data_IF_686427536777
#
_entry.id   IF_686427536777
#
_cell.length_a   1.000
_cell.length_b   1.000
_cell.length_c   1.000
_cell.angle_alpha   90.00
_cell.angle_beta   90.00
_cell.angle_gamma   90.00
#
_symmetry.space_group_name_H-M   'P 1'
#
loop_
_entity.id
_entity.type
_entity.pdbx_description
1 polymer ?
#
# COMPACT_ATOMS: atom_id res chain seq x y z
N UNK A 1 -0.06 -6.01 -6.74
CA UNK A 1 1.00 -5.91 -7.08
C UNK A 1 2.34 -5.65 -6.46
N UNK A 2 2.52 -6.78 -5.64
CA UNK A 2 3.68 -6.89 -4.19
C UNK A 2 4.81 -7.61 -4.59
N UNK A 3 4.54 -8.86 -6.05
CA UNK A 3 5.78 -9.27 -6.17
C UNK A 3 6.35 -8.61 -7.34
N UNK A 4 5.74 -7.89 -8.18
CA UNK A 4 6.21 -6.45 -9.06
C UNK A 4 7.14 -5.35 -8.27
N UNK A 5 6.41 -5.15 -6.75
CA UNK A 5 6.67 -4.09 -5.77
C UNK A 5 8.90 -4.45 -5.55
N UNK A 6 8.47 -5.99 -5.28
CA UNK A 6 9.92 -6.52 -4.72
C UNK A 6 10.81 -6.56 -5.50
N UNK A 7 10.72 -6.87 -6.80
CA UNK A 7 11.22 -7.09 -8.17
C UNK A 7 11.97 -5.42 -8.39
N UNK A 8 11.06 -3.98 -8.69
CA UNK A 8 11.74 -2.79 -9.17
C UNK A 8 12.34 -2.46 -7.50
N UNK A 9 12.04 -3.08 -6.37
CA UNK A 9 12.66 -2.50 -5.00
C UNK A 9 13.99 -3.06 -5.30
N UNK A 10 14.25 -4.25 -5.29
CA UNK A 10 15.05 -4.98 -5.59
C UNK A 10 16.40 -4.53 -6.85
N UNK A 11 15.89 -3.82 -7.58
CA UNK A 11 16.41 -3.57 -8.48
C UNK A 11 17.23 -2.09 -8.35
N UNK A 12 16.37 -1.08 -7.68
CA UNK A 12 16.99 -0.24 -7.26
C UNK A 12 17.93 -0.78 -6.11
N UNK A 13 18.07 -1.09 -4.91
CA UNK A 13 19.05 -1.49 -4.33
C UNK A 13 20.49 -1.63 -4.90
N UNK A 14 20.40 -2.39 -6.35
CA UNK A 14 21.41 -2.49 -6.84
C UNK A 14 21.55 -1.43 -7.70
N UNK A 15 21.55 -0.86 -7.59
CA UNK A 15 21.77 1.22 -8.16
C UNK A 15 21.40 1.39 -9.38
N UNK A 16 20.36 0.68 -9.93
CA UNK A 16 19.83 0.99 -11.11
C UNK A 16 19.06 1.99 -10.92
N UNK A 17 18.82 3.23 -12.27
CA UNK A 17 17.85 4.12 -12.34
C UNK A 17 16.84 3.73 -12.60
N UNK A 18 15.60 4.54 -12.24
CA UNK A 18 14.09 4.33 -12.77
C UNK A 18 14.06 4.10 -14.34
N UNK A 19 14.76 4.87 -15.01
CA UNK A 19 14.86 4.40 -16.73
C UNK A 19 15.20 3.24 -16.81
N UNK A 20 16.10 2.58 -16.32
CA UNK A 20 17.39 1.03 -16.45
C UNK A 20 15.89 0.11 -16.15
N UNK A 21 15.31 0.16 -14.85
CA UNK A 21 14.42 -0.77 -14.30
C UNK A 21 13.48 -1.03 -15.17
N UNK A 22 12.76 0.57 -15.79
CA UNK A 22 11.68 -0.04 -16.46
C UNK A 22 12.31 -0.86 -17.91
N UNK A 23 13.56 -0.81 -18.53
CA UNK A 23 14.24 -1.15 -19.49
C UNK A 23 14.19 -2.84 -19.21
N UNK A 24 14.78 -3.15 -17.78
CA UNK A 24 15.52 -4.31 -17.56
C UNK A 24 13.95 -5.29 -17.13
N UNK A 25 12.86 -4.57 -16.40
CA UNK A 25 12.09 -5.73 -16.61
C UNK A 25 11.38 -5.96 -17.65
N UNK A 26 11.49 -5.03 -18.70
CA UNK A 26 10.83 -5.38 -20.05
C UNK A 26 11.44 -6.48 -21.15
N UNK A 27 12.72 -6.18 -20.91
CA UNK A 27 13.65 -6.88 -21.39
C UNK A 27 13.84 -8.40 -21.33
N UNK A 28 13.72 -8.04 -19.71
CA UNK A 28 13.42 -9.70 -18.95
C UNK A 28 12.44 -10.79 -18.71
N UNK A 29 11.08 -9.85 -19.41
CA UNK A 29 9.69 -10.03 -18.93
C UNK A 29 9.79 -10.26 -17.33
N UNK A 30 10.30 -9.48 -16.82
CA UNK A 30 10.33 -10.29 -15.18
C UNK A 30 8.99 -9.78 -14.52
N UNK A 31 8.13 -9.34 -14.93
CA UNK A 31 6.64 -9.29 -14.54
C UNK A 31 5.65 -10.79 -15.08
N UNK A 32 6.43 -11.70 -15.70
CA UNK A 32 5.96 -12.08 -16.70
C UNK A 32 4.60 -11.94 -17.30
N UNK A 33 4.37 -10.88 -18.07
CA UNK A 33 3.25 -10.34 -18.79
C UNK A 33 3.76 -10.83 -20.10
N UNK A 34 2.21 -10.99 -20.87
CA UNK A 34 2.29 -11.18 -22.52
C UNK A 34 2.70 -9.70 -23.27
N UNK A 35 2.13 -8.52 -22.42
CA UNK A 35 2.20 -7.16 -23.55
C UNK A 35 3.67 -6.96 -22.60
N UNK A 36 4.35 -6.28 -23.70
CA UNK A 36 5.70 -5.18 -23.28
C UNK A 36 4.87 -3.19 -23.07
N UNK A 37 3.61 -3.31 -23.69
CA UNK A 37 2.94 -1.62 -23.10
C UNK A 37 2.48 -2.24 -21.54
N UNK A 38 1.98 -3.26 -21.46
CA UNK A 38 1.50 -3.76 -19.72
C UNK A 38 3.09 -3.80 -18.59
N UNK A 39 3.97 -4.03 -19.40
CA UNK A 39 5.01 -4.53 -18.77
C UNK A 39 5.40 -2.71 -18.31
N UNK A 40 5.42 -1.87 -19.37
CA UNK A 40 5.98 -0.69 -19.11
C UNK A 40 5.04 0.20 -18.06
N UNK A 41 3.82 0.13 -17.85
CA UNK A 41 2.81 0.65 -17.28
C UNK A 41 3.03 0.49 -15.85
N UNK A 42 2.53 -1.13 -16.07
CA UNK A 42 3.13 -1.28 -14.27
C UNK A 42 4.33 -1.21 -14.05
N UNK A 43 5.53 -0.77 -14.49
CA UNK A 43 6.75 -0.63 -14.22
C UNK A 43 6.48 0.40 -13.34
N UNK A 44 6.33 1.51 -14.44
CA UNK A 44 6.27 2.84 -13.76
C UNK A 44 5.37 3.46 -12.73
N UNK A 45 3.88 2.62 -12.68
CA UNK A 45 3.55 2.39 -11.28
C UNK A 45 3.96 1.89 -10.05
N UNK A 46 4.78 1.15 -9.98
CA UNK A 46 5.68 0.63 -9.48
C UNK A 46 7.40 1.50 -8.79
N UNK A 47 7.82 1.98 -9.98
CA UNK A 47 8.66 3.18 -9.72
C UNK A 47 7.60 4.62 -9.16
N UNK A 48 6.58 4.66 -9.57
CA UNK A 48 6.26 6.17 -8.75
C UNK A 48 5.91 5.87 -7.49
N UNK A 49 5.40 4.49 -6.84
CA UNK A 49 4.97 3.97 -5.66
C UNK A 49 5.84 4.02 -4.98
N UNK A 50 7.35 3.19 -5.74
CA UNK A 50 8.82 3.83 -4.82
C UNK A 50 9.13 5.13 -4.56
N UNK A 51 9.12 5.91 -5.68
CA UNK A 51 9.77 7.44 -5.62
C UNK A 51 8.30 8.12 -4.18
N UNK A 52 7.23 7.59 -3.99
CA UNK A 52 6.90 8.55 -2.44
C UNK A 52 7.56 8.35 -1.75
N UNK A 53 8.32 7.38 -1.40
CA UNK A 53 9.65 7.35 -0.17
C UNK A 53 10.62 8.70 -0.48
N UNK A 54 10.86 9.46 -1.50
CA UNK A 54 11.57 10.38 -1.77
C UNK A 54 11.03 11.93 -1.70
N UNK A 55 9.93 11.89 -2.30
CA UNK A 55 9.12 13.05 -2.33
C UNK A 55 8.46 13.53 -1.74
N UNK A 56 8.49 12.96 -0.20
CA UNK A 56 8.22 13.99 1.12
C UNK A 56 9.34 14.17 1.54
N UNK A 57 8.60 15.57 2.96
CA UNK A 57 10.11 15.75 3.72
C UNK A 57 10.65 14.86 4.51
N UNK A 58 10.65 13.34 3.85
CA UNK A 58 11.74 12.50 4.53
C UNK A 58 12.30 13.17 5.10
N UNK A 59 12.61 12.55 6.75
CA UNK A 59 13.11 12.97 7.91
C UNK A 59 15.04 12.38 7.51
N UNK A 60 15.00 11.56 6.94
CA UNK A 60 16.53 10.57 7.23
C UNK A 60 16.56 9.77 5.70
N UNK A 61 16.90 10.07 4.58
CA UNK A 61 17.55 9.37 3.26
C UNK A 61 17.44 7.59 3.87
N UNK A 62 18.28 7.29 4.95
CA UNK A 62 18.31 6.20 5.96
C UNK A 62 17.34 5.02 6.15
N UNK A 63 15.96 5.71 6.50
CA UNK A 63 14.50 5.15 6.49
C UNK A 63 14.10 5.09 5.15
N UNK A 64 13.97 5.79 4.54
CA UNK A 64 13.96 5.36 2.89
C UNK A 64 14.66 4.37 2.32
N UNK A 65 15.53 4.32 2.67
CA UNK A 65 16.76 2.87 2.39
C UNK A 65 16.36 1.34 3.17
N UNK A 66 16.14 1.80 4.24
CA UNK A 66 15.48 0.97 5.05
C UNK A 66 14.39 -0.10 4.31
N UNK A 67 13.20 0.91 4.29
CA UNK A 67 11.65 0.35 3.80
C UNK A 67 12.31 -0.16 2.38
N UNK A 68 12.85 0.56 1.62
CA UNK A 68 13.36 -0.16 0.25
C UNK A 68 14.07 -1.78 0.75
N UNK A 69 14.86 -1.94 1.55
CA UNK A 69 15.18 -2.95 1.77
C UNK A 69 14.25 -3.80 2.18
N UNK A 70 13.21 -3.91 3.23
CA UNK A 70 12.95 -4.25 3.94
C UNK A 70 11.42 -4.91 2.26
N UNK A 71 11.58 -4.03 1.48
CA UNK A 71 10.28 -4.09 0.49
C UNK A 71 10.82 -5.09 -0.35
N UNK A 72 12.04 -5.74 -0.84
CA UNK A 72 13.00 -5.73 -1.65
C UNK A 72 13.06 -7.88 -0.93
N UNK A 73 13.60 -7.59 0.36
CA UNK A 73 14.41 -8.42 1.06
C UNK A 73 13.40 -9.02 2.16
N UNK A 74 12.79 -8.40 2.39
CA UNK A 74 12.33 -8.66 4.18
C UNK A 74 11.27 -10.03 4.10
N UNK A 75 10.57 -10.41 4.85
CA UNK A 75 9.26 -11.56 4.18
C UNK A 75 8.25 -11.32 3.72
N UNK A 76 7.62 -11.78 3.54
CA UNK A 76 6.07 -11.86 2.49
C UNK A 76 5.52 -10.96 3.77
N UNK A 77 5.22 -10.98 4.46
CA UNK A 77 4.28 -10.38 5.47
C UNK A 77 4.98 -8.62 5.72
N UNK A 78 6.22 -8.46 5.87
CA UNK A 78 7.20 -7.31 6.10
C UNK A 78 6.81 -6.44 5.13
N UNK A 79 6.95 -7.05 3.17
CA UNK A 79 7.38 -6.22 2.27
C UNK A 79 5.33 -6.09 2.25
N UNK A 80 4.00 -7.18 2.68
CA UNK A 80 3.16 -6.59 2.17
C UNK A 80 2.73 -5.54 3.22
N UNK A 81 3.11 -5.22 4.61
CA UNK A 81 3.06 -4.45 5.20
C UNK A 81 3.61 -3.13 5.08
N UNK A 82 5.02 -2.49 4.31
CA UNK A 82 5.32 -1.28 3.37
C UNK A 82 4.92 -0.98 2.51
N UNK A 83 4.45 -2.18 1.73
CA UNK A 83 3.87 -2.03 0.33
C UNK A 83 2.42 -1.12 0.34
N UNK A 84 1.65 -1.69 1.80
CA UNK A 84 0.25 -0.74 2.04
C UNK A 84 0.72 0.38 2.58
N UNK A 85 2.05 0.69 3.28
CA UNK A 85 2.62 1.91 3.71
C UNK A 85 2.32 2.69 3.18
N UNK A 86 3.54 2.70 1.27
CA UNK A 86 3.40 3.29 0.07
C UNK A 86 2.38 3.56 -0.10
N UNK A 87 1.16 2.38 -0.36
CA UNK A 87 -0.04 3.10 -0.84
C UNK A 87 -0.88 3.97 -0.23
N UNK A 88 -0.92 3.61 1.24
CA UNK A 88 -1.22 5.10 2.15
C UNK A 88 -0.92 6.23 1.77
N UNK A 89 0.63 6.43 1.84
CA UNK A 89 1.51 7.84 1.62
C UNK A 89 1.29 7.90 0.46
N UNK A 90 0.89 7.07 -0.45
CA UNK A 90 0.69 7.85 -1.77
C UNK A 90 -0.84 8.25 -2.46
N UNK A 91 -1.77 7.77 -2.00
CA UNK A 91 -3.47 7.74 -2.54
C UNK A 91 -3.91 8.16 -1.18
N UNK A 92 -4.56 9.50 -1.00
CA UNK A 92 -5.64 9.84 0.21
C UNK A 92 -6.56 8.50 0.09
N UNK A 93 -7.51 7.90 -0.79
CA UNK A 93 -8.47 7.10 -0.82
C UNK A 93 -8.17 6.00 0.12
N UNK A 94 -6.56 5.82 -0.15
CA UNK A 94 -6.16 4.49 0.80
C UNK A 94 -5.49 5.14 2.20
N UNK A 95 -5.35 5.87 2.67
CA UNK A 95 -4.75 6.67 3.94
C UNK A 95 -6.27 7.31 4.37
N UNK A 96 -7.33 7.59 3.74
CA UNK A 96 -8.38 7.64 4.61
C UNK A 96 -8.70 6.15 4.83
N UNK A 97 -8.98 5.10 3.81
CA UNK A 97 -9.80 4.17 4.47
C UNK A 97 -8.59 3.27 5.64
N UNK A 98 -7.79 3.28 5.60
CA UNK A 98 -7.04 2.51 6.40
C UNK A 98 -6.99 2.77 7.77
N UNK A 99 -7.07 4.81 7.86
CA UNK A 99 -7.32 5.26 9.31
C UNK A 99 -8.92 5.42 9.71
N UNK A 100 -9.43 6.12 8.49
CA UNK A 100 -11.11 5.77 9.08
C UNK A 100 -12.12 5.00 9.47
N UNK A 101 -11.54 3.88 8.65
CA UNK A 101 -12.50 2.28 8.67
C UNK A 101 -11.55 1.36 9.31
N UNK A 102 -10.30 1.19 8.92
CA UNK A 102 -9.18 -0.47 9.56
C UNK A 102 -8.95 0.11 10.96
N UNK A 103 -8.27 1.40 11.06
CA UNK A 103 -7.79 2.10 12.29
C UNK A 103 -8.93 1.99 13.58
N UNK A 104 -9.90 2.54 13.03
CA UNK A 104 -10.71 3.00 14.06
C UNK A 104 -11.63 1.88 14.52
N UNK A 105 -11.41 0.86 13.44
CA UNK A 105 -12.45 -0.84 13.95
C UNK A 105 -11.41 -1.47 14.90
N UNK A 106 -10.30 -1.57 14.04
CA UNK A 106 -8.69 -2.34 15.56
C UNK A 106 -9.19 -1.41 16.57
N UNK A 107 -9.12 0.35 17.06
CA UNK A 107 -9.14 1.04 18.22
C UNK A 107 -10.65 0.11 19.04
N UNK A 108 -11.49 0.51 18.02
CA UNK A 108 -12.86 -0.17 19.09
C UNK A 108 -13.16 -1.74 19.37
N UNK A 109 -12.04 -2.31 18.70
CA UNK A 109 -11.76 -3.89 18.81
C UNK A 109 -13.37 -4.05 18.18
N UNK A 110 -13.47 -3.92 16.92
CA UNK A 110 -15.11 -3.93 16.14
C UNK A 110 -14.37 -4.93 14.61
N UNK A 111 -14.62 -6.42 14.79
CA UNK A 111 -13.94 -7.06 14.13
C UNK A 111 -15.13 -7.12 13.10
N UNK A 112 -16.29 -6.80 12.68
CA UNK A 112 -16.74 -6.17 12.03
C UNK A 112 -16.37 -5.38 10.43
N UNK A 113 -16.37 -5.74 9.40
CA UNK A 113 -16.26 -5.13 7.87
C UNK A 113 -16.85 -5.58 7.07
N UNK A 114 -17.85 -5.59 6.67
CA UNK A 114 -18.77 -5.71 5.39
C UNK A 114 -18.49 -5.41 4.14
N UNK A 115 -19.32 -5.57 3.33
CA UNK A 115 -19.30 -5.00 1.75
C UNK A 115 -20.13 -3.87 1.63
N UNK A 116 -20.91 -3.48 2.84
CA UNK A 116 -21.82 -2.34 2.84
C UNK A 116 -21.22 -1.36 3.56
N UNK A 117 -20.12 -1.54 4.61
CA UNK A 117 -19.33 -0.80 4.97
C UNK A 117 -18.33 0.02 4.70
N UNK A 118 -17.66 -1.09 3.11
CA UNK A 118 -16.82 -0.53 2.62
C UNK A 118 -17.42 0.51 1.71
N UNK A 119 -18.53 -0.10 0.67
CA UNK A 119 -19.71 0.68 0.20
C UNK A 119 -19.98 2.14 1.01
N UNK A 120 -20.10 2.19 1.94
CA UNK A 120 -20.62 3.49 2.53
C UNK A 120 -19.42 3.98 3.13
N UNK A 121 -18.12 3.71 3.09
CA UNK A 121 -16.87 4.56 2.86
C UNK A 121 -16.87 5.17 1.85
N UNK A 122 -16.66 4.61 0.51
CA UNK A 122 -16.77 4.93 -0.76
C UNK A 122 -17.49 6.00 -1.31
N UNK A 123 -18.79 6.07 -1.15
CA UNK A 123 -19.64 7.10 -0.73
C UNK A 123 -19.89 8.53 -0.06
N UNK A 124 -18.92 7.76 1.30
CA UNK A 124 -18.46 9.26 1.78
C UNK A 124 -17.57 10.13 0.90
N UNK A 125 -16.07 9.04 0.91
CA UNK A 125 -15.15 9.76 0.04
C UNK A 125 -15.52 10.56 -1.15
N UNK A 126 -16.64 10.07 -1.88
CA UNK A 126 -16.75 11.04 -2.88
C UNK A 126 -17.38 11.92 -2.78
N UNK A 127 -18.06 12.13 -1.44
CA UNK A 127 -18.48 13.42 -1.33
C UNK A 127 -17.43 14.64 -0.14
N UNK A 128 -16.53 14.35 -0.02
CA UNK A 128 -15.30 14.66 0.73
C UNK A 128 -13.86 15.20 -0.07
N UNK A 129 -13.85 14.48 -1.30
CA UNK A 129 -12.51 14.66 -1.74
C UNK A 129 -12.89 14.70 -3.27
N UNK A 130 -12.62 16.03 -3.99
CA UNK A 130 -12.46 16.97 -5.01
C UNK A 130 -12.40 15.69 -6.04
N UNK A 131 -13.10 15.40 -7.43
CA UNK A 131 -13.16 14.72 -8.33
C UNK A 131 -13.19 13.31 -8.27
N UNK A 132 -13.62 13.08 -6.56
CA UNK A 132 -14.00 11.21 -6.84
C UNK A 132 -15.72 11.73 -6.96
N UNK A 133 -16.30 12.50 -6.86
CA UNK A 133 -17.65 12.50 -7.35
C UNK A 133 -17.95 11.94 -9.04
N UNK A 134 -16.50 12.16 -9.27
CA UNK A 134 -16.67 11.73 -10.97
C UNK A 134 -16.46 10.28 -11.30
N UNK A 135 -16.31 9.64 -10.49
CA UNK A 135 -16.28 7.79 -10.68
C UNK A 135 -17.05 7.21 -11.54
N UNK A 136 -16.84 6.69 -12.13
CA UNK A 136 -17.92 5.18 -12.62
C UNK A 136 -18.15 4.05 -11.85
N UNK A 137 -19.23 3.68 -11.78
CA UNK A 137 -19.51 2.23 -11.26
C UNK A 137 -18.67 1.54 -11.05
N UNK A 138 -17.68 1.40 -12.36
CA UNK A 138 -16.80 0.29 -12.75
C UNK A 138 -15.77 0.76 -12.42
N UNK A 139 -15.14 2.23 -11.42
CA UNK A 139 -14.23 2.33 -11.19
C UNK A 139 -14.29 2.17 -9.90
N UNK A 140 -16.04 2.65 -9.07
CA UNK A 140 -15.62 2.44 -7.52
C UNK A 140 -15.86 0.52 -7.67
N UNK A 141 -16.79 -0.51 -8.39
CA UNK A 141 -16.33 -1.48 -8.02
C UNK A 141 -14.69 -2.15 -8.53
N UNK A 142 -13.96 -1.18 -9.23
CA UNK A 142 -12.50 -1.79 -9.24
C UNK A 142 -11.65 -1.54 -8.12
N UNK A 143 -12.38 -0.19 -7.02
CA UNK A 143 -11.42 0.66 -6.08
C UNK A 143 -11.98 -0.75 -5.03
N UNK A 144 -13.19 -1.04 -4.64
CA UNK A 144 -13.72 -2.03 -3.63
C UNK A 144 -12.95 -3.40 -3.77
N UNK A 145 -12.61 -3.71 -5.25
CA UNK A 145 -11.83 -4.95 -5.19
C UNK A 145 -10.17 -4.74 -4.78
N UNK A 146 -9.22 -3.75 -4.97
CA UNK A 146 -8.04 -3.21 -4.74
C UNK A 146 -8.13 -3.07 -3.41
N UNK A 147 -9.08 -2.25 -2.47
CA UNK A 147 -9.02 -2.08 -0.89
C UNK A 147 -9.12 -2.99 -0.25
N UNK A 148 -10.47 -4.52 -0.49
CA UNK A 148 -10.30 -5.81 -0.02
C UNK A 148 -8.98 -6.45 -0.18
N UNK A 149 -8.34 -6.25 -1.44
CA UNK A 149 -7.43 -6.89 -1.64
C UNK A 149 -6.16 -6.93 -0.64
N UNK A 150 -5.75 -5.20 -0.78
CA UNK A 150 -4.67 -4.88 0.13
C UNK A 150 -4.93 -5.39 1.70
N UNK A 151 -6.29 -5.34 2.41
CA UNK A 151 -6.20 -5.92 3.69
C UNK A 151 -5.77 -7.57 3.65
N UNK A 152 -6.22 -8.31 2.83
CA UNK A 152 -5.93 -9.36 2.49
C UNK A 152 -4.25 -9.37 2.27
N UNK A 153 -3.53 -9.16 1.35
CA UNK A 153 -1.96 -9.37 1.70
C UNK A 153 -1.89 -9.05 2.46
N UNK A 154 -2.14 -8.39 3.56
CA UNK A 154 -1.81 -7.26 5.03
C UNK A 154 -1.61 -8.76 6.03
N UNK A 155 -3.25 -9.20 6.10
CA UNK A 155 -3.79 -10.72 6.55
C UNK A 155 -5.12 -10.29 7.62
N UNK A 156 -5.32 -8.17 7.68
CA UNK A 156 -6.28 -8.05 7.78
C UNK A 156 -8.26 -8.76 7.82
N UNK A 157 -7.88 -9.61 6.60
CA UNK A 157 -8.91 -10.35 6.19
C UNK A 157 -8.22 -11.50 5.77
N UNK A 158 -8.96 -13.06 5.94
CA UNK A 158 -8.31 -14.03 5.45
C UNK A 158 -8.62 -14.63 3.61
N UNK A 159 -9.73 -13.42 3.44
CA UNK A 159 -10.32 -13.38 1.73
C UNK A 159 -10.70 -12.11 1.96
N UNK A 160 -10.84 -11.92 0.28
CA UNK A 160 -11.62 -10.69 -0.29
C UNK A 160 -13.47 -10.37 0.16
N UNK A 161 -13.65 -11.68 0.50
CA UNK A 161 -15.44 -11.95 0.78
C UNK A 161 -15.44 -12.08 2.37
N UNK A 162 -14.82 -11.94 3.56
CA UNK A 162 -14.53 -12.50 4.39
C UNK A 162 -15.23 -11.13 5.08
N UNK A 163 -15.83 -10.96 6.18
CA UNK A 163 -16.30 -10.16 6.84
C UNK A 163 -16.21 -9.86 8.18
N UNK A 164 -15.31 -10.88 8.54
CA UNK A 164 -14.68 -10.66 9.79
C UNK A 164 -13.05 -9.99 9.76
N UNK A 165 -12.97 -8.49 10.35
CA UNK A 165 -11.93 -8.23 10.37
C UNK A 165 -10.49 -8.44 11.39
N UNK A 166 -9.59 -8.77 11.65
CA UNK A 166 -8.52 -9.06 12.45
C UNK A 166 -7.14 -8.04 12.40
N UNK A 167 -6.86 -8.03 13.87
CA UNK A 167 -5.82 -6.89 14.00
C UNK A 167 -4.64 -7.96 13.48
N UNK A 168 -3.48 -7.44 12.65
CA UNK A 168 -2.15 -7.68 12.34
C UNK A 168 -1.05 -7.87 13.16
N UNK A 169 -0.34 -8.94 13.05
CA UNK A 169 0.87 -8.34 13.59
C UNK A 169 2.09 -7.60 12.88
N UNK A 170 1.96 -6.15 12.92
CA UNK A 170 3.22 -5.44 12.41
C UNK A 170 4.45 -5.74 13.11
N UNK A 171 4.81 -5.56 11.48
CA UNK A 171 6.80 -6.31 12.21
C UNK A 171 7.35 -4.77 13.03
N UNK A 172 8.35 -5.34 13.86
CA UNK A 172 8.74 -3.88 14.64
C UNK A 172 9.85 -3.50 13.38
N UNK A 173 10.52 -3.75 12.82
CA UNK A 173 11.29 -3.42 11.63
C UNK A 173 10.70 -2.63 11.15
N UNK A 174 9.73 -2.83 10.06
CA UNK A 174 8.47 -2.16 9.90
C UNK A 174 8.15 -0.82 10.89
N UNK A 175 7.91 -1.00 11.37
CA UNK A 175 7.16 -0.01 12.65
C UNK A 175 8.00 1.17 12.99
N UNK A 176 9.33 0.50 13.26
CA UNK A 176 10.65 1.36 13.40
C UNK A 176 10.95 2.36 12.02
N UNK A 177 11.19 1.65 10.77
CA UNK A 177 11.54 2.30 9.78
C UNK A 177 10.41 3.38 9.37
N UNK A 178 8.98 3.21 9.31
CA UNK A 178 8.16 4.09 9.41
C UNK A 178 7.61 5.52 10.14
N UNK A 179 8.49 5.09 10.98
CA UNK A 179 8.95 6.06 13.00
C UNK A 179 9.89 6.68 12.10
N UNK A 180 11.06 6.38 11.95
CA UNK A 180 11.94 7.21 11.11
C UNK A 180 11.68 7.99 10.01
N UNK A 181 10.91 7.48 9.27
CA UNK A 181 10.74 8.20 8.14
C UNK A 181 9.62 9.36 8.52
N UNK A 182 9.30 9.53 9.41
CA UNK A 182 8.46 10.88 9.98
C UNK A 182 6.78 10.12 10.08
N UNK A 183 6.14 9.14 9.90
CA UNK A 183 4.96 9.11 9.31
C UNK A 183 4.60 8.00 10.55
N UNK A 184 4.72 8.71 11.93
CA UNK A 184 4.55 7.71 13.17
C UNK A 184 2.66 7.83 13.50
N UNK A 185 2.08 8.35 12.79
CA UNK A 185 0.40 9.37 12.44
C UNK A 185 0.08 7.82 12.02
N UNK A 186 0.61 7.34 10.82
CA UNK A 186 0.27 6.14 9.86
C UNK A 186 0.05 4.92 10.79
N UNK A 187 0.71 4.38 11.51
CA UNK A 187 0.92 3.69 12.73
C UNK A 187 -0.39 3.07 12.61
N UNK A 188 -1.61 4.02 13.31
CA UNK A 188 -2.55 4.11 13.96
C UNK A 188 -3.65 3.09 13.12
N UNK A 189 -3.57 3.08 11.88
CA UNK A 189 -3.85 2.03 10.14
C UNK A 189 -3.78 0.54 10.79
N UNK A 190 -2.78 0.34 11.56
CA UNK A 190 -2.06 -0.90 11.90
C UNK A 190 -2.58 -1.72 13.07
N UNK A 191 -2.00 -0.83 14.30
CA UNK A 191 -2.41 -0.84 15.47
C UNK A 191 -3.55 -0.60 16.16
N UNK A 192 -4.37 0.62 15.43
CA UNK A 192 -5.71 1.14 16.58
C UNK A 192 -4.98 2.25 17.47
N UNK A 193 -3.42 2.15 17.73
CA UNK A 193 -3.29 3.18 18.95
C UNK A 193 -2.92 4.27 18.54
N UNK A 194 -3.84 5.62 19.03
CA UNK A 194 -3.36 7.07 18.97
C UNK A 194 -2.10 7.28 19.51
N UNK A 195 -1.04 7.88 18.63
CA UNK A 195 0.22 8.53 19.06
C UNK A 195 -0.33 8.99 20.32
N UNK A 196 0.12 9.33 21.42
CA UNK A 196 -0.04 9.35 22.51
C UNK A 196 1.24 11.26 22.62
#
# INVERSE_FOLDING_TARGET
>A
MLPEMRIVASLALQGESLDEIVEHVVRDNLFQCASARSLRERSRDCIARLATLREGDCANDEACDRLVRILAQGSFDQAAQVNLYLLMIRFDLMRSFMIEEIGARIEAMDSSFTKADLGAFLTRFQLEYPGADKWSDETIMRLKGVLSYCLVQVGFLETASSEKLQPVFLDYEVEQAIRDNGDAELLFAFDGSTVM
#
